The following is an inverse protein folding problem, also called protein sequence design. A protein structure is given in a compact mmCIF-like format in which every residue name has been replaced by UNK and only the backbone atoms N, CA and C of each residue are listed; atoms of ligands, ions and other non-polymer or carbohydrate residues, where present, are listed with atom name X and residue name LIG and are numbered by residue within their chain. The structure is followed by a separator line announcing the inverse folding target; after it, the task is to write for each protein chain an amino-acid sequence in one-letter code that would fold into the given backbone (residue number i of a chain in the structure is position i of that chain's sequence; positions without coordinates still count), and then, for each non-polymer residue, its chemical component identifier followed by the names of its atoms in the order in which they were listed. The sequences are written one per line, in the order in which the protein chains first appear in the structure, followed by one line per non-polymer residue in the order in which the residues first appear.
data_IF_489629647023
#
_entry.id   IF_489629647023
#
_cell.length_a   1.000
_cell.length_b   1.000
_cell.length_c   1.000
_cell.angle_alpha   90.00
_cell.angle_beta   90.00
_cell.angle_gamma   90.00
#
_symmetry.space_group_name_H-M   'P 1'
#
loop_
_entity.id
_entity.type
_entity.pdbx_description
1 polymer ?
#
# COMPACT_ATOMS: atom_id res chain seq x y z
N UNK A 1 -10.38 6.30 4.79
CA UNK A 1 -9.43 5.41 4.44
C UNK A 1 -9.64 4.95 2.65
N UNK A 2 -8.68 4.97 1.86
CA UNK A 2 -8.60 4.80 0.52
C UNK A 2 -7.69 3.71 0.82
N UNK A 3 -8.03 2.52 0.25
CA UNK A 3 -7.17 1.32 -0.08
C UNK A 3 -7.31 1.30 -1.59
N UNK A 4 -6.07 1.21 -2.16
CA UNK A 4 -5.76 1.30 -3.47
C UNK A 4 -4.49 -0.10 -4.01
N UNK A 5 -5.10 -1.00 -4.91
CA UNK A 5 -4.17 -1.92 -5.39
C UNK A 5 -3.88 -1.37 -6.75
N UNK A 6 -2.73 -1.15 -7.08
CA UNK A 6 -1.77 -0.38 -7.98
C UNK A 6 -1.69 -1.58 -9.40
N UNK A 7 -2.32 -0.63 -10.37
CA UNK A 7 -2.27 -1.13 -11.38
C UNK A 7 -1.01 -0.46 -12.38
N UNK A 8 -0.65 -1.04 -13.42
CA UNK A 8 0.63 -0.83 -14.00
C UNK A 8 -0.23 0.92 -14.91
N UNK A 9 0.93 1.41 -15.12
CA UNK A 9 0.59 2.44 -15.84
C UNK A 9 -0.82 2.59 -17.11
N UNK A 10 -0.44 1.77 -17.79
CA UNK A 10 -1.15 1.21 -18.90
C UNK A 10 -2.32 0.25 -18.64
N UNK A 11 -2.60 -0.09 -17.71
CA UNK A 11 -3.69 -1.12 -17.28
C UNK A 11 -4.55 -1.19 -17.88
N UNK A 12 -5.59 -0.48 -18.58
CA UNK A 12 -6.52 -0.38 -19.41
C UNK A 12 -6.92 -1.40 -19.91
N UNK A 13 -6.24 -1.92 -20.93
CA UNK A 13 -6.73 -3.67 -21.21
C UNK A 13 -6.45 -4.63 -20.93
N UNK A 14 -5.62 -4.65 -19.73
CA UNK A 14 -4.82 -5.85 -18.52
C UNK A 14 -6.37 -6.38 -18.32
N UNK A 15 -6.42 -7.38 -18.03
CA UNK A 15 -7.35 -8.01 -17.34
C UNK A 15 -7.27 -8.51 -16.18
N UNK A 16 -6.15 -9.33 -16.06
CA UNK A 16 -5.74 -9.47 -14.90
C UNK A 16 -4.96 -8.52 -13.33
N UNK A 17 -4.78 -7.35 -13.62
CA UNK A 17 -3.91 -6.53 -12.99
C UNK A 17 -4.27 -5.32 -13.54
N UNK A 18 -5.38 -4.22 -12.49
CA UNK A 18 -5.49 -2.56 -12.57
C UNK A 18 -5.76 -2.23 -12.01
N UNK A 19 -5.65 -1.01 -11.79
CA UNK A 19 -5.91 -0.13 -10.58
C UNK A 19 -7.79 -0.17 -9.34
N UNK A 20 -7.54 -0.99 -8.59
CA UNK A 20 -8.54 -0.68 -7.64
C UNK A 20 -8.82 -0.21 -6.66
N UNK A 21 -9.81 0.22 -6.22
CA UNK A 21 -10.25 1.56 -4.77
C UNK A 21 -11.68 1.06 -4.42
N UNK A 22 -11.46 0.98 -3.23
CA UNK A 22 -12.31 1.03 -1.95
C UNK A 22 -11.83 1.84 -1.18
N UNK A 23 -13.27 2.37 -0.63
CA UNK A 23 -13.17 3.58 0.57
C UNK A 23 -14.32 3.10 2.25
N UNK A 24 -13.69 3.38 2.78
CA UNK A 24 -14.29 3.42 4.02
C UNK A 24 -14.18 4.59 5.20
N UNK A 25 -14.82 4.49 5.88
CA UNK A 25 -14.95 5.72 6.91
C UNK A 25 -14.77 5.16 8.18
N UNK A 26 -14.29 5.82 8.99
CA UNK A 26 -13.88 5.26 10.55
C UNK A 26 -15.09 4.77 11.49
N UNK A 27 -15.93 4.24 10.88
CA UNK A 27 -17.38 3.86 11.55
C UNK A 27 -16.94 1.89 10.96
N UNK A 28 -16.22 1.56 9.81
CA UNK A 28 -15.52 0.79 9.49
C UNK A 28 -16.96 0.37 8.14
N UNK A 29 -17.19 1.65 7.68
CA UNK A 29 -18.79 1.57 6.59
C UNK A 29 -17.88 2.00 5.15
N UNK A 30 -18.44 0.97 4.13
CA UNK A 30 -17.80 1.47 3.05
C UNK A 30 -18.63 2.34 2.39
N UNK A 31 -17.98 3.39 1.69
CA UNK A 31 -18.66 4.56 1.14
C UNK A 31 -18.39 4.25 -0.70
N UNK A 32 -19.66 4.62 -1.28
CA UNK A 32 -20.12 4.24 -2.50
C UNK A 32 -19.72 2.94 -2.65
N UNK A 33 -19.27 2.93 -3.83
CA UNK A 33 -18.97 1.42 -4.34
C UNK A 33 -17.41 0.94 -4.77
N UNK A 34 -16.48 -0.21 -4.75
CA UNK A 34 -15.74 -0.48 -5.49
C UNK A 34 -15.52 0.22 -6.96
N UNK A 35 -14.04 0.35 -7.28
CA UNK A 35 -13.98 1.12 -8.58
C UNK A 35 -12.80 0.20 -9.24
N UNK A 36 -12.80 -0.19 -10.17
CA UNK A 36 -11.31 -0.74 -10.89
C UNK A 36 -11.31 -0.42 -12.31
N UNK A 37 -10.20 0.00 -12.45
CA UNK A 37 -9.74 0.96 -13.87
C UNK A 37 -8.16 1.10 -14.28
N UNK A 38 -8.14 2.36 -14.64
CA UNK A 38 -6.87 3.19 -15.00
C UNK A 38 -6.62 4.73 -14.04
N UNK A 39 -6.15 4.82 -13.08
CA UNK A 39 -6.02 5.97 -12.51
C UNK A 39 -5.12 7.09 -13.38
N UNK A 40 -4.63 6.89 -14.13
CA UNK A 40 -3.81 7.54 -15.25
C UNK A 40 -4.07 8.96 -15.92
N UNK A 41 -5.38 8.81 -15.79
CA UNK A 41 -5.68 10.25 -16.31
C UNK A 41 -6.26 11.19 -14.96
N UNK A 42 -6.43 10.25 -13.95
CA UNK A 42 -6.82 11.03 -12.48
C UNK A 42 -5.21 11.44 -12.13
N UNK A 43 -4.53 11.11 -12.06
CA UNK A 43 -2.99 11.16 -11.78
C UNK A 43 -2.82 12.46 -12.74
N UNK A 44 -2.71 12.63 -14.24
CA UNK A 44 -2.56 13.60 -14.50
C UNK A 44 -3.23 14.61 -14.67
N UNK A 45 -4.13 14.64 -14.54
CA UNK A 45 -5.54 15.89 -14.65
C UNK A 45 -5.28 16.57 -13.14
N UNK A 46 -4.89 15.88 -12.19
CA UNK A 46 -4.68 16.47 -11.08
C UNK A 46 -3.91 17.15 -10.49
N UNK A 47 -4.13 18.59 -9.86
CA UNK A 47 -2.64 19.56 -9.95
C UNK A 47 -2.76 19.96 -8.28
N UNK A 48 -3.02 19.37 -7.26
CA UNK A 48 -3.08 19.48 -5.94
C UNK A 48 -3.58 18.05 -4.98
N UNK A 49 -2.92 17.64 -4.30
CA UNK A 49 -3.48 16.69 -3.04
C UNK A 49 -5.29 16.79 -3.17
N UNK A 50 -5.56 17.55 -2.85
CA UNK A 50 -7.22 17.86 -2.75
C UNK A 50 -7.46 17.13 -4.10
N UNK A 51 -7.23 17.98 -5.72
CA UNK A 51 -7.75 17.22 -6.30
C UNK A 51 -7.96 15.49 -6.68
N UNK A 52 -6.12 15.49 -6.93
CA UNK A 52 -6.22 13.99 -6.70
C UNK A 52 -6.81 13.15 -5.79
N UNK A 53 -7.15 13.22 -4.72
CA UNK A 53 -8.21 12.30 -3.32
C UNK A 53 -9.13 12.49 -3.48
N UNK A 54 -9.72 13.99 -4.36
CA UNK A 54 -11.46 14.30 -4.87
C UNK A 54 -11.68 12.94 -6.11
N UNK A 55 -10.25 12.75 -6.72
CA UNK A 55 -11.11 12.21 -8.09
C UNK A 55 -10.86 10.75 -7.83
N UNK A 56 -10.28 10.11 -6.74
CA UNK A 56 -10.22 8.70 -6.32
C UNK A 56 -11.55 8.17 -5.81
N UNK A 57 -12.07 9.92 -4.57
CA UNK A 57 -13.39 9.76 -4.34
C UNK A 57 -14.43 9.45 -5.35
N UNK A 58 -14.78 10.31 -5.89
CA UNK A 58 -15.69 10.20 -7.37
C UNK A 58 -15.52 8.86 -7.98
N UNK A 59 -14.12 8.63 -8.55
CA UNK A 59 -14.27 7.41 -9.16
C UNK A 59 -15.11 5.87 -8.38
N UNK A 60 -15.03 6.01 -6.77
CA UNK A 60 -15.88 4.63 -6.09
C UNK A 60 -17.46 5.80 -5.79
N UNK A 61 -17.70 6.72 -6.76
CA UNK A 61 -19.33 7.33 -6.11
C UNK A 61 -19.44 8.12 -4.82
N UNK A 62 -18.09 8.72 -4.72
CA UNK A 62 -18.04 9.63 -3.09
C UNK A 62 -18.37 10.50 -3.24
N UNK A 63 -19.41 11.02 -3.46
CA UNK A 63 -19.82 12.65 -3.55
C UNK A 63 -18.95 13.48 -2.46
N UNK A 64 -18.78 12.80 -1.15
CA UNK A 64 -18.45 13.93 -0.35
C UNK A 64 -17.88 13.89 0.86
N UNK A 65 -16.35 14.10 0.63
CA UNK A 65 -15.81 14.16 2.05
C UNK A 65 -16.11 15.41 2.65
N UNK A 66 -16.26 15.96 4.50
CA UNK A 66 -15.64 16.87 4.88
C UNK A 66 -14.55 17.65 4.84
N UNK A 67 -14.03 18.92 4.61
CA UNK A 67 -13.18 19.66 4.38
C UNK A 67 -12.16 19.29 6.04
N UNK A 68 -12.37 19.09 6.42
CA UNK A 68 -11.74 18.70 8.18
C UNK A 68 -11.56 16.93 8.25
N UNK A 69 -11.66 16.42 7.11
CA UNK A 69 -11.65 14.76 6.91
C UNK A 69 -10.39 14.48 6.56
N UNK A 70 -9.48 14.08 7.49
CA UNK A 70 -8.25 12.91 7.45
C UNK A 70 -7.99 11.83 6.58
N UNK A 71 -7.14 11.95 5.89
CA UNK A 71 -7.49 10.61 4.70
C UNK A 71 -5.71 9.97 5.01
N UNK A 72 -6.61 8.55 5.09
CA UNK A 72 -5.23 7.92 4.88
C UNK A 72 -5.58 6.47 3.61
N UNK A 73 -4.34 6.88 2.66
CA UNK A 73 -4.17 6.20 1.49
C UNK A 73 -3.14 4.98 2.17
N UNK A 74 -3.64 3.34 2.01
CA UNK A 74 -2.79 2.63 2.10
C UNK A 74 -3.01 1.48 0.36
N UNK A 75 -1.57 1.62 0.02
CA UNK A 75 -1.70 1.40 -1.16
C UNK A 75 -0.50 0.09 -1.50
N UNK A 76 -0.94 -0.76 -2.15
CA UNK A 76 -0.41 -2.48 -2.46
C UNK A 76 0.43 -2.05 -4.11
N UNK A 77 1.57 -2.20 -3.86
CA UNK A 77 3.07 -1.73 -4.93
C UNK A 77 3.98 -1.35 -3.52
N UNK A 78 5.40 -1.83 -4.17
CA UNK A 78 6.13 -1.31 -3.57
C UNK A 78 6.55 0.46 -3.96
N UNK A 79 6.83 0.96 -2.54
CA UNK A 79 7.27 2.39 -2.37
C UNK A 79 8.74 3.09 -2.42
N UNK A 80 9.32 2.68 -2.97
CA UNK A 80 10.66 2.21 -2.63
C UNK A 80 11.72 1.13 -3.36
N UNK A 81 12.86 1.17 -3.51
CA UNK A 81 13.67 0.30 -4.06
C UNK A 81 14.79 0.39 -2.89
N UNK A 82 16.00 -0.67 -3.01
CA UNK A 82 16.73 -1.05 -1.64
C UNK A 82 17.93 -0.30 -1.84
N UNK A 83 18.87 0.45 -0.41
CA UNK A 83 19.50 1.30 -0.81
C UNK A 83 21.05 1.06 -1.69
N UNK A 84 21.00 -0.67 -1.82
CA UNK A 84 22.09 -1.00 -2.54
C UNK A 84 21.72 -0.91 -4.21
N UNK A 85 20.48 -1.04 -4.85
CA UNK A 85 20.48 -0.84 -5.99
C UNK A 85 20.16 0.69 -6.68
N UNK A 86 19.89 1.48 -5.25
CA UNK A 86 19.75 3.12 -5.93
C UNK A 86 21.28 2.96 -5.91
N UNK A 87 22.31 3.01 -5.26
CA UNK A 87 23.81 2.86 -5.32
C UNK A 87 24.36 2.53 -6.28
N UNK A 88 23.89 1.50 -7.25
CA UNK A 88 24.55 0.84 -8.00
C UNK A 88 23.75 2.13 -9.41
N UNK A 89 22.67 2.08 -8.98
CA UNK A 89 21.94 2.97 -10.50
C UNK A 89 22.44 4.25 -10.83
N UNK A 90 22.68 5.14 -9.44
CA UNK A 90 23.52 6.59 -9.23
C UNK A 90 24.56 6.89 -9.59
N UNK A 91 25.61 6.00 -8.56
CA UNK A 91 26.81 6.04 -8.49
C UNK A 91 27.77 4.58 -9.04
N UNK A 92 27.09 3.59 -9.64
CA UNK A 92 27.80 2.47 -10.04
C UNK A 92 28.36 1.75 -9.12
N UNK A 93 28.05 1.93 -7.47
CA UNK A 93 28.43 1.18 -6.38
C UNK A 93 28.17 -0.36 -6.90
N UNK A 94 29.06 -1.28 -6.77
CA UNK A 94 28.43 -2.64 -6.96
C UNK A 94 28.52 -3.19 -5.28
N UNK A 95 27.26 -3.91 -4.42
CA UNK A 95 27.83 -4.76 -3.42
C UNK A 95 28.96 -5.74 -3.70
N UNK A 96 29.98 -6.20 -2.73
CA UNK A 96 31.15 -7.53 -2.97
C UNK A 96 30.59 -8.40 -3.49
N UNK A 97 28.78 -9.06 -2.48
CA UNK A 97 28.81 -10.34 -2.94
C UNK A 97 27.43 -10.05 -3.30
N UNK A 98 26.68 -11.25 -3.75
CA UNK A 98 25.06 -11.63 -4.54
C UNK A 98 24.84 -12.85 -3.77
N UNK A 99 23.83 -12.49 -2.34
CA UNK A 99 23.17 -14.00 -2.00
C UNK A 99 22.23 -14.37 -2.49
N UNK A 100 21.62 -15.68 -2.22
CA UNK A 100 20.61 -15.85 -2.67
C UNK A 100 19.12 -15.12 -2.62
N UNK A 101 17.88 -15.79 -3.33
CA UNK A 101 17.30 -14.68 -3.91
C UNK A 101 16.45 -13.65 -2.61
N UNK A 102 16.33 -14.44 -1.64
CA UNK A 102 15.27 -13.36 -0.96
C UNK A 102 16.61 -12.57 0.35
N UNK A 103 17.96 -13.04 -0.06
CA UNK A 103 18.14 -12.07 0.70
C UNK A 103 19.08 -11.03 -0.25
N UNK A 104 19.31 -11.11 -1.56
CA UNK A 104 19.54 -10.20 -2.35
C UNK A 104 19.57 -8.89 -1.81
N UNK A 105 20.73 -8.60 -1.96
CA UNK A 105 20.52 -6.91 -1.62
C UNK A 105 19.84 -5.48 -2.42
N UNK A 106 20.17 -6.36 -3.65
CA UNK A 106 19.15 -5.23 -5.12
C UNK A 106 18.05 -5.61 -5.31
N UNK A 107 17.48 -7.17 -4.73
CA UNK A 107 15.84 -7.32 -5.34
C UNK A 107 14.85 -6.73 -3.82
N UNK A 108 15.56 -7.35 -2.75
CA UNK A 108 14.71 -6.72 -1.04
C UNK A 108 15.01 -5.51 -0.87
N UNK A 109 14.06 -4.60 -0.32
CA UNK A 109 14.72 -3.85 0.64
C UNK A 109 14.73 -4.49 2.34
N UNK A 110 15.20 -3.68 3.12
CA UNK A 110 15.18 -3.84 4.67
C UNK A 110 13.84 -4.42 4.93
N UNK A 111 12.63 -3.52 4.68
CA UNK A 111 11.19 -4.35 4.82
C UNK A 111 10.92 -5.98 4.78
N UNK A 112 11.49 -5.74 3.24
CA UNK A 112 11.22 -7.37 3.02
C UNK A 112 11.83 -7.91 3.46
N UNK A 113 13.16 -7.87 3.42
CA UNK A 113 13.75 -9.29 4.49
C UNK A 113 13.43 -9.51 5.96
N UNK A 114 13.11 -8.28 6.04
CA UNK A 114 12.42 -8.40 7.76
C UNK A 114 11.37 -9.58 7.85
N UNK A 115 10.61 -9.47 6.92
CA UNK A 115 9.46 -10.03 6.31
C UNK A 115 9.56 -11.58 6.06
N UNK A 116 10.35 -12.09 5.30
CA UNK A 116 11.23 -13.05 4.95
C UNK A 116 11.26 -13.73 6.22
N UNK A 117 11.86 -13.25 7.44
CA UNK A 117 12.41 -13.97 8.95
C UNK A 117 11.50 -14.44 9.34
N UNK A 118 10.62 -13.38 9.11
CA UNK A 118 8.94 -13.84 10.28
C UNK A 118 7.54 -14.60 9.12
N UNK A 119 8.19 -15.15 7.97
CA UNK A 119 7.48 -16.22 7.26
C UNK A 119 6.56 -15.75 6.26
N UNK A 120 6.66 -14.47 6.10
CA UNK A 120 6.04 -13.50 4.85
C UNK A 120 6.82 -13.60 3.70
N UNK A 121 5.83 -13.24 2.72
CA UNK A 121 7.24 -13.39 1.09
C UNK A 121 6.52 -12.04 0.43
N UNK A 122 6.86 -11.18 0.47
CA UNK A 122 6.27 -9.73 0.16
C UNK A 122 7.16 -10.04 -1.44
N UNK A 123 6.26 -9.23 -2.24
CA UNK A 123 7.14 -9.20 -3.76
C UNK A 123 7.73 -8.12 -3.71
N UNK A 124 8.94 -8.02 -4.60
CA UNK A 124 9.84 -6.86 -5.16
C UNK A 124 9.30 -6.15 -6.23
N UNK A 125 9.82 -5.35 -6.49
CA UNK A 125 9.55 -4.22 -7.83
C UNK A 125 10.46 -4.97 -8.97
N UNK A 126 11.96 -5.65 -8.29
CA UNK A 126 12.81 -5.96 -9.18
C UNK A 126 12.32 -7.01 -9.98
N UNK A 127 12.13 -8.06 -8.56
CA UNK A 127 12.43 -9.85 -8.76
C UNK A 127 11.12 -10.07 -9.26
N UNK A 128 9.83 -9.41 -9.50
CA UNK A 128 8.66 -9.86 -9.44
C UNK A 128 7.94 -9.16 -10.75
N UNK A 129 9.09 -8.57 -11.31
CA UNK A 129 8.80 -7.63 -12.05
C UNK A 129 7.54 -6.34 -12.50
N UNK A 130 7.15 -5.61 -11.00
CA UNK A 130 6.25 -4.69 -10.74
C UNK A 130 6.92 -3.28 -10.99
N UNK A 131 7.76 -3.11 -11.68
CA UNK A 131 8.23 -2.20 -11.93
C UNK A 131 7.04 -0.81 -12.09
N UNK A 132 6.15 -1.37 -13.11
CA UNK A 132 4.82 -0.32 -13.76
C UNK A 132 4.47 0.07 -12.23
N UNK A 133 3.73 -0.63 -11.62
CA UNK A 133 2.78 -0.52 -10.32
C UNK A 133 4.12 0.36 -9.36
N UNK A 134 5.29 -0.30 -8.78
CA UNK A 134 5.96 0.56 -8.32
C UNK A 134 6.35 1.91 -8.57
N UNK A 135 6.95 2.33 -10.06
CA UNK A 135 7.19 3.54 -10.31
C UNK A 135 5.46 4.66 -10.14
N UNK A 136 3.94 3.93 -10.69
CA UNK A 136 3.08 4.68 -10.41
C UNK A 136 2.97 5.09 -9.40
N UNK A 137 2.90 4.10 -7.69
CA UNK A 137 3.06 4.47 -6.80
C UNK A 137 4.04 6.14 -6.20
N UNK A 138 5.19 5.08 -6.22
CA UNK A 138 6.09 6.28 -5.94
C UNK A 138 6.07 7.34 -6.64
N UNK A 139 5.55 7.49 -8.24
CA UNK A 139 5.23 9.32 -8.74
C UNK A 139 4.07 10.18 -8.20
N UNK A 140 2.96 9.11 -7.62
CA UNK A 140 1.98 9.87 -6.56
C UNK A 140 2.23 9.88 -5.61
N UNK A 141 3.00 9.49 -4.58
CA UNK A 141 4.08 10.21 -3.53
C UNK A 141 4.62 11.12 -4.12
N UNK A 142 5.74 11.42 -4.86
CA UNK A 142 6.52 12.08 -4.96
C UNK A 142 5.17 13.54 -5.52
N UNK A 143 4.71 13.34 -6.46
CA UNK A 143 3.60 14.65 -6.55
C UNK A 143 2.60 14.87 -5.62
N UNK A 144 2.11 14.40 -4.97
CA UNK A 144 0.57 14.99 -3.77
C UNK A 144 1.41 14.79 -2.46
N UNK A 145 2.42 13.94 -2.25
CA UNK A 145 2.74 13.49 -0.65
C UNK A 145 4.25 13.53 -0.16
N UNK A 146 5.04 14.41 -0.64
CA UNK A 146 6.20 14.76 -1.03
C UNK A 146 6.80 14.78 0.54
N UNK A 147 5.95 14.89 1.93
CA UNK A 147 7.06 15.04 3.42
C UNK A 147 6.59 13.76 3.70
N UNK A 148 7.90 13.21 4.67
CA UNK A 148 8.50 11.92 4.85
C UNK A 148 8.42 12.40 6.66
N UNK A 149 7.28 11.99 7.46
CA UNK A 149 7.75 13.11 8.80
C UNK A 149 8.30 11.28 9.37
N UNK A 150 8.34 10.02 9.30
CA UNK A 150 9.12 9.02 9.27
C UNK A 150 9.28 7.97 8.65
N UNK A 151 9.92 6.38 8.09
CA UNK A 151 10.35 5.63 7.18
C UNK A 151 8.90 5.12 7.31
N UNK A 152 8.38 4.96 5.74
CA UNK A 152 7.06 4.48 5.33
C UNK A 152 5.97 5.09 5.29
N UNK A 153 6.55 6.60 5.97
CA UNK A 153 4.71 7.19 6.10
C UNK A 153 5.50 8.97 4.85
N UNK A 154 4.12 8.91 4.35
CA UNK A 154 4.33 9.74 3.01
C UNK A 154 2.85 10.96 3.30
N UNK A 155 2.94 12.54 3.44
CA UNK A 155 2.04 13.01 3.57
C UNK A 155 2.17 14.42 3.41
N UNK A 156 1.11 15.05 3.07
CA UNK A 156 0.36 16.63 2.24
C UNK A 156 1.64 17.42 3.27
N UNK A 157 1.88 17.39 4.51
CA UNK A 157 2.33 18.14 5.80
C UNK A 157 0.87 18.97 6.38
N UNK A 158 -0.90 18.05 5.53
CA UNK A 158 -2.00 18.63 6.19
C UNK A 158 -2.99 17.72 6.64
N UNK A 159 -3.95 17.02 5.60
CA UNK A 159 -4.73 16.31 6.53
C UNK A 159 -4.56 14.87 5.45
N UNK A 160 -4.03 14.17 4.61
CA UNK A 160 -3.69 13.36 3.71
C UNK A 160 -2.02 12.84 3.95
N UNK A 161 -2.40 11.11 4.30
CA UNK A 161 -0.96 10.62 4.50
C UNK A 161 -1.66 9.40 4.02
N UNK A 162 -0.21 8.78 3.28
CA UNK A 162 0.01 7.48 2.76
C UNK A 162 0.95 6.47 3.30
N UNK A 163 0.55 4.97 3.40
CA UNK A 163 1.42 4.03 3.97
C UNK A 163 1.42 3.01 2.65
N UNK A 164 2.65 2.27 2.60
CA UNK A 164 2.48 1.22 1.83
C UNK A 164 2.18 -0.22 2.71
N UNK A 165 1.54 -0.94 2.07
CA UNK A 165 0.08 -1.90 2.60
C UNK A 165 1.17 -3.41 1.70
N UNK A 166 0.44 -4.82 2.38
CA UNK A 166 0.90 -5.77 1.44
C UNK A 166 -0.13 -6.88 2.00
N UNK A 167 -1.49 -6.70 1.16
CA UNK A 167 -2.93 -7.23 1.45
C UNK A 167 -2.65 -9.01 1.68
N UNK A 168 -1.87 -9.18 0.77
CA UNK A 168 -1.19 -11.39 0.60
C UNK A 168 -0.46 -11.23 2.00
N UNK A 169 0.02 -10.48 2.78
CA UNK A 169 0.48 -10.73 4.34
C UNK A 169 -0.78 -10.64 5.09
N UNK A 170 -1.74 -10.04 4.86
CA UNK A 170 -2.83 -10.10 6.07
C UNK A 170 -4.45 -11.15 5.56
N UNK A 171 -3.72 -11.78 4.78
CA UNK A 171 -4.80 -13.06 4.45
C UNK A 171 -4.98 -13.74 5.42
N UNK A 172 -3.90 -14.69 6.27
CA UNK A 172 -3.94 -15.13 7.22
C UNK A 172 -4.82 -14.70 8.74
N UNK A 173 -4.39 -13.08 9.15
CA UNK A 173 -4.70 -12.48 10.12
C UNK A 173 -6.16 -12.33 10.63
N UNK A 174 -6.45 -12.85 11.59
CA UNK A 174 -7.60 -12.87 12.22
C UNK A 174 -8.13 -11.29 12.49
N UNK A 175 -7.49 -10.80 12.84
CA UNK A 175 -7.70 -9.12 12.81
C UNK A 175 -8.12 -8.67 11.49
N UNK A 176 -8.00 -8.78 10.43
CA UNK A 176 -8.23 -8.36 9.30
C UNK A 176 -9.42 -8.86 8.93
N UNK A 177 -10.13 -10.17 8.73
CA UNK A 177 -10.75 -10.98 8.53
C UNK A 177 -12.25 -10.48 9.64
N UNK A 178 -11.67 -10.37 10.85
CA UNK A 178 -12.73 -9.48 11.65
C UNK A 178 -13.64 -8.24 11.10
N UNK A 179 -12.03 -7.34 10.58
CA UNK A 179 -12.79 -5.87 10.20
C UNK A 179 -13.65 -6.19 9.04
N UNK A 180 -12.99 -6.88 7.99
CA UNK A 180 -13.59 -7.41 6.49
C UNK A 180 -14.99 -7.73 6.67
N UNK A 181 -15.67 -8.44 7.98
CA UNK A 181 -16.71 -9.33 8.26
C UNK A 181 -17.20 -7.95 8.69
N UNK A 182 -17.00 -7.52 9.88
CA UNK A 182 -17.87 -5.96 9.85
C UNK A 182 -17.97 -4.94 9.12
N UNK A 183 -16.81 -4.37 8.11
CA UNK A 183 -17.11 -3.81 7.26
C UNK A 183 -18.25 -4.08 6.17
N UNK A 184 -18.12 -5.36 5.88
CA UNK A 184 -19.27 -5.87 4.63
C UNK A 184 -20.75 -5.94 5.47
N UNK A 185 -20.56 -6.41 6.61
CA UNK A 185 -21.85 -6.77 7.38
C UNK A 185 -22.84 -5.41 7.96
N UNK A 186 -21.48 -3.72 8.13
CA UNK A 186 -22.23 -2.97 8.20
C UNK A 186 -22.53 -2.40 6.72
N UNK A 187 -21.78 -2.88 5.98
CA UNK A 187 -22.39 -1.98 4.29
C UNK A 187 -23.25 -2.90 3.73
N UNK A 188 -23.80 -3.90 4.56
CA UNK A 188 -24.66 -4.68 3.46
C UNK A 188 -24.38 -4.98 2.45
N UNK A 189 -23.27 -4.94 2.40
CA UNK A 189 -22.28 -5.64 1.00
C UNK A 189 -21.63 -7.15 0.81
N UNK A 190 -21.93 -7.82 -0.07
CA UNK A 190 -21.23 -9.15 -0.28
C UNK A 190 -19.90 -8.36 -1.76
N UNK A 191 -18.82 -9.12 -1.22
CA UNK A 191 -17.34 -9.16 -1.94
C UNK A 191 -17.38 -10.64 -2.67
N UNK A 192 -18.78 -11.05 -2.61
CA UNK A 192 -18.31 -12.79 -3.75
C UNK A 192 -17.78 -12.49 -4.94
N UNK A 193 -18.50 -11.33 -5.85
CA UNK A 193 -18.30 -11.17 -7.11
C UNK A 193 -17.08 -10.28 -7.25
N UNK A 194 -16.63 -9.97 -6.44
CA UNK A 194 -15.65 -8.82 -6.28
C UNK A 194 -14.18 -9.57 -7.33
N UNK A 195 -13.45 -8.47 -8.01
CA UNK A 195 -11.91 -8.77 -8.67
C UNK A 195 -11.25 -9.43 -7.38
N UNK A 196 -10.27 -9.90 -7.45
CA UNK A 196 -8.81 -9.90 -6.43
C UNK A 196 -8.37 -8.52 -6.58
N UNK A 197 -8.17 -8.29 -7.29
CA UNK A 197 -7.96 -6.09 -7.12
C UNK A 197 -8.56 -5.41 -6.05
N UNK A 198 -9.97 -5.60 -6.14
CA UNK A 198 -10.97 -4.65 -5.48
C UNK A 198 -10.84 -5.51 -3.65
N UNK A 199 -10.74 -6.78 -4.08
CA UNK A 199 -10.97 -7.39 -2.74
C UNK A 199 -9.30 -7.34 -1.81
N UNK A 200 -8.16 -6.98 -2.51
CA UNK A 200 -6.68 -6.32 -2.00
C UNK A 200 -7.08 -4.86 -2.19
N UNK A 201 -7.95 -4.18 -2.53
CA UNK A 201 -7.79 -2.69 -2.32
C UNK A 201 -8.40 -2.79 -1.29
N UNK A 202 -9.36 -3.69 -0.84
CA UNK A 202 -10.62 -3.66 0.58
C UNK A 202 -9.47 -3.88 1.63
N UNK A 203 -8.44 -4.80 1.56
CA UNK A 203 -7.01 -4.76 2.87
C UNK A 203 -6.64 -4.14 3.09
N UNK A 204 -6.25 -3.22 2.00
CA UNK A 204 -5.33 -2.42 1.95
C UNK A 204 -6.19 -0.95 2.74
N UNK A 205 -7.45 -0.63 2.57
CA UNK A 205 -8.39 0.18 3.43
C UNK A 205 -8.23 0.26 4.93
N UNK A 206 -8.63 -1.53 4.79
CA UNK A 206 -8.64 -1.58 6.01
C UNK A 206 -7.31 -1.86 6.98
N UNK A 207 -6.32 -2.11 6.67
CA UNK A 207 -4.57 -1.84 6.79
C UNK A 207 -4.34 -0.43 7.24
N UNK A 208 -5.00 0.29 6.46
CA UNK A 208 -4.67 2.19 6.77
C UNK A 208 -5.72 2.49 8.11
N UNK A 209 -6.85 1.38 8.16
CA UNK A 209 -7.77 1.81 9.26
C UNK A 209 -7.21 1.57 10.37
N UNK A 210 -6.72 0.50 10.35
CA UNK A 210 -5.75 -0.10 11.58
C UNK A 210 -4.64 0.85 12.04
N UNK A 211 -3.80 1.47 10.88
CA UNK A 211 -3.01 2.37 11.19
C UNK A 211 -3.20 3.65 11.54
N UNK A 212 -4.39 4.14 11.30
CA UNK A 212 -5.10 5.21 11.86
C UNK A 212 -5.59 4.85 13.58
N UNK A 213 -6.44 4.43 14.03
CA UNK A 213 -7.18 3.77 14.68
C UNK A 213 -6.69 2.22 16.06
N UNK A 214 -6.23 2.04 15.13
CA UNK A 214 -5.08 0.54 16.07
C UNK A 214 -4.04 0.27 15.94
N UNK A 215 -3.34 1.79 15.62
CA UNK A 215 -1.47 1.75 15.16
C UNK A 215 -0.50 0.41 15.47
N UNK A 216 -0.94 0.13 17.39
CA UNK A 216 -0.17 -1.18 17.82
C UNK A 216 -0.94 -2.13 17.35
N UNK A 217 -2.06 -2.47 16.44
CA UNK A 217 -1.47 -3.81 16.02
C UNK A 217 -1.19 -3.83 14.52
N UNK A 218 -0.38 -3.12 14.10
CA UNK A 218 0.77 -2.96 13.12
C UNK A 218 2.10 -3.38 13.46
N UNK A 219 3.01 -3.88 12.84
CA UNK A 219 4.20 -3.87 12.65
C UNK A 219 4.79 -2.53 12.11
N UNK A 220 5.31 -2.04 13.22
CA UNK A 220 6.49 -0.39 13.07
C UNK A 220 7.88 -0.70 12.37
N UNK A 221 8.46 0.16 11.50
CA UNK A 221 9.67 0.01 11.30
C UNK A 221 10.45 -0.13 12.76
N UNK A 222 11.56 -1.02 12.78
CA UNK A 222 13.19 -0.82 13.71
C UNK A 222 13.70 0.79 13.58
N UNK A 223 14.50 1.25 14.48
CA UNK A 223 14.92 2.34 14.17
C UNK A 223 16.03 2.89 13.47
N UNK A 224 16.01 1.46 12.59
CA UNK A 224 17.80 1.38 12.07
C UNK A 224 17.22 1.00 10.55
N UNK A 225 15.96 1.20 10.15
CA UNK A 225 15.33 0.97 8.58
C UNK A 225 15.87 2.16 7.85
N UNK A 226 16.86 2.22 6.96
CA UNK A 226 16.87 3.47 5.83
C UNK A 226 15.56 3.80 5.80
N UNK A 227 15.47 5.29 6.13
CA UNK A 227 14.09 5.68 5.70
C UNK A 227 13.82 5.81 3.88
N UNK A 228 14.55 5.89 3.36
CA UNK A 228 14.54 5.96 1.55
C UNK A 228 14.01 4.61 0.85
N UNK A 229 13.68 3.93 1.44
CA UNK A 229 13.36 2.42 1.39
C UNK A 229 12.29 2.24 1.65
N UNK A 230 11.51 2.79 2.66
CA UNK A 230 9.93 2.80 3.45
C UNK A 230 9.51 1.77 3.85
N UNK A 231 8.88 1.36 4.43
CA UNK A 231 8.20 0.56 5.34
C UNK A 231 6.95 -0.07 4.80
N UNK A 232 6.52 -1.49 4.73
CA UNK A 232 5.50 -2.21 4.51
C UNK A 232 4.78 -2.49 5.70
N UNK A 233 3.38 -2.00 5.71
CA UNK A 233 2.86 -2.21 7.15
C UNK A 233 2.03 -3.37 7.25
N UNK A 234 2.30 -4.33 8.02
CA UNK A 234 1.51 -5.22 7.94
C UNK A 234 0.71 -5.84 9.75
N UNK A 235 -0.13 -6.14 9.46
CA UNK A 235 -0.83 -6.61 10.55
C UNK A 235 -0.02 -7.53 11.59
N UNK A 236 0.24 -7.53 12.94
CA UNK A 236 1.28 -8.44 13.77
C UNK A 236 0.77 -9.92 13.76
N UNK A 237 -0.46 -10.05 14.05
CA UNK A 237 -1.15 -10.99 14.16
C UNK A 237 -0.79 -12.30 12.80
N UNK A 238 -0.24 -11.30 11.81
CA UNK A 238 0.34 -12.41 10.16
C UNK A 238 1.73 -12.45 10.52
N UNK A 239 2.18 -12.04 11.29
CA UNK A 239 3.84 -12.70 11.30
C UNK A 239 3.75 -14.03 12.14
N UNK A 240 4.57 -14.64 11.58
CA UNK A 240 4.93 -16.49 12.63
C UNK A 240 5.44 -15.76 13.60
N UNK A 241 5.19 -16.59 14.66
CA UNK A 241 5.65 -16.24 15.75
C UNK A 241 6.96 -16.68 15.73
N UNK A 242 8.48 -16.10 15.72
CA UNK A 242 9.70 -16.27 15.53
C UNK A 242 9.99 -17.82 16.25
N UNK A 243 10.07 -18.75 16.41
CA UNK A 243 10.27 -19.98 16.85
C UNK A 243 11.81 -19.44 17.01
N UNK A 244 12.41 -18.87 18.00
CA UNK A 244 13.74 -18.86 18.94
C UNK A 244 13.78 -20.32 18.46
N UNK A 245 14.75 -20.91 17.28
CA UNK A 245 15.63 -21.59 17.62
C UNK A 245 17.23 -21.03 17.80
#
# INVERSE_FOLDING_TARGET
MIGWDVGGWNCDRNRLSRDALVVIDQNLQMRGKPWRGNLREQINQAKTTDDFVRSLLLACDVEIVRRDATVVLGIDTPLGFSTELVNLLISGHSVPVVNASATNPYLFRYTERFLFERGLSPLSAIKDMIGSQATKGMHVLARFLPYRPCCGIWTDDAQVSAIEVYPSSAKQSAVVKDLRQRCLGFSGASSDDWHEDERDALTAALIAWLFRFKPDRLVWPPSNVPEQEGWIFVPRDSLATASLL
#
